data_IF_241504884009
#
_entry.id   IF_241504884009
#
_cell.length_a   1.000
_cell.length_b   1.000
_cell.length_c   1.000
_cell.angle_alpha   90.00
_cell.angle_beta   90.00
_cell.angle_gamma   90.00
#
_symmetry.space_group_name_H-M   'P 1'
#
loop_
_entity.id
_entity.type
_entity.pdbx_description
1 polymer ?
#
# COMPACT_ATOMS: atom_id res chain seq x y z
N UNK A 1 38.36 29.04 -18.87
CA UNK A 1 38.03 29.58 -18.21
C UNK A 1 36.23 30.44 -17.74
N UNK A 2 35.58 29.61 -17.11
CA UNK A 2 33.80 29.80 -16.55
C UNK A 2 33.06 29.60 -17.92
N UNK A 3 32.37 28.17 -17.64
CA UNK A 3 31.23 28.33 -18.51
C UNK A 3 29.52 28.75 -18.32
N UNK A 4 29.02 29.45 -19.08
CA UNK A 4 27.46 29.66 -18.72
C UNK A 4 26.78 28.16 -18.17
N UNK A 5 26.19 28.66 -17.09
CA UNK A 5 24.84 27.44 -16.78
C UNK A 5 23.50 28.19 -16.61
N UNK A 6 22.94 28.04 -17.15
CA UNK A 6 21.50 28.34 -16.75
C UNK A 6 20.54 26.90 -17.32
N UNK A 7 19.84 26.80 -16.52
CA UNK A 7 18.23 25.98 -16.99
C UNK A 7 17.90 25.86 -15.34
N UNK A 8 16.46 26.29 -14.92
CA UNK A 8 16.02 26.59 -13.78
C UNK A 8 14.98 24.47 -13.77
N UNK A 9 15.54 23.82 -12.55
CA UNK A 9 14.51 22.82 -12.60
C UNK A 9 13.83 22.67 -11.44
N UNK A 10 12.40 22.70 -12.09
CA UNK A 10 10.77 22.69 -10.92
C UNK A 10 11.01 22.31 -9.90
N UNK A 11 11.40 22.66 -8.53
CA UNK A 11 11.32 22.18 -7.15
C UNK A 11 10.18 20.93 -7.39
N UNK A 12 10.30 19.94 -6.80
CA UNK A 12 9.74 18.99 -6.35
C UNK A 12 8.94 19.39 -5.14
N UNK A 13 7.17 19.85 -5.48
CA UNK A 13 6.48 20.36 -4.17
C UNK A 13 6.17 19.26 -3.47
N UNK A 14 7.22 18.95 -2.65
CA UNK A 14 6.32 17.88 -1.75
C UNK A 14 5.30 18.38 -0.25
N UNK A 15 3.72 18.23 -0.40
CA UNK A 15 3.32 18.57 0.51
C UNK A 15 3.82 17.94 1.90
N UNK A 16 4.26 18.93 2.78
CA UNK A 16 4.79 18.55 3.89
C UNK A 16 3.57 18.80 4.92
N UNK A 17 2.56 17.93 5.59
CA UNK A 17 2.10 17.81 6.14
C UNK A 17 2.73 17.73 7.53
N UNK A 18 3.22 19.02 7.98
CA UNK A 18 3.90 18.95 9.62
C UNK A 18 4.79 18.01 10.03
N UNK A 19 4.32 17.55 11.34
CA UNK A 19 5.69 16.35 11.84
C UNK A 19 5.24 15.14 11.07
N UNK A 20 6.10 14.20 10.50
CA UNK A 20 5.27 13.01 10.04
C UNK A 20 5.13 12.29 10.83
N UNK A 21 3.29 12.29 10.88
CA UNK A 21 2.51 11.61 11.46
C UNK A 21 2.84 9.77 10.04
N UNK A 22 3.14 8.84 10.54
CA UNK A 22 3.39 7.24 9.50
C UNK A 22 2.60 6.46 10.85
N UNK A 23 1.23 6.01 10.52
CA UNK A 23 1.06 5.24 11.09
C UNK A 23 0.96 3.72 10.74
N UNK A 24 2.29 3.47 11.80
CA UNK A 24 2.36 1.96 11.46
C UNK A 24 1.90 0.72 11.55
N UNK A 25 1.31 0.25 10.95
CA UNK A 25 0.56 -1.30 10.95
C UNK A 25 1.63 -2.14 11.56
N UNK A 26 1.67 -2.88 12.72
CA UNK A 26 2.63 -4.19 12.96
C UNK A 26 1.25 -4.51 12.72
N UNK A 27 1.43 -5.82 11.57
CA UNK A 27 0.25 -6.89 11.58
C UNK A 27 1.00 -7.91 12.55
N UNK A 28 0.19 -8.22 13.58
CA UNK A 28 0.34 -9.61 14.29
C UNK A 28 -0.08 -10.78 13.99
N UNK A 29 -0.27 -11.43 12.50
CA UNK A 29 -1.02 -12.32 12.01
C UNK A 29 -0.49 -12.94 11.89
N UNK A 30 -1.04 -14.40 12.32
CA UNK A 30 -0.56 -15.73 11.17
C UNK A 30 -2.12 -16.13 9.66
N UNK A 31 -0.73 -16.62 8.91
CA UNK A 31 -1.31 -16.89 7.56
C UNK A 31 -2.58 -17.76 8.41
N UNK A 32 -3.95 -17.25 7.07
CA UNK A 32 -5.40 -17.76 7.41
C UNK A 32 -5.72 -17.88 8.69
N UNK A 33 -5.38 -16.60 9.39
CA UNK A 33 -6.14 -16.55 10.78
C UNK A 33 -7.03 -15.04 10.76
N UNK A 34 -7.95 -14.63 11.25
CA UNK A 34 -8.73 -13.89 11.63
C UNK A 34 -7.96 -13.12 12.99
N UNK A 35 -7.41 -13.53 13.84
CA UNK A 35 -6.35 -13.46 15.16
C UNK A 35 -4.90 -12.44 14.25
N UNK A 36 -5.53 -10.83 14.66
CA UNK A 36 -4.35 -10.34 13.93
C UNK A 36 -4.85 -8.50 15.08
N UNK A 37 -3.93 -7.71 14.79
CA UNK A 37 -3.81 -6.85 15.01
C UNK A 37 -3.21 -5.35 14.52
N UNK A 38 -3.81 -4.28 14.25
CA UNK A 38 -3.10 -3.08 13.77
C UNK A 38 -2.65 -2.18 14.58
N UNK A 39 -1.36 -1.85 14.90
CA UNK A 39 -0.96 -0.52 15.60
C UNK A 39 -0.93 0.39 15.16
N UNK A 40 -0.49 1.74 16.07
CA UNK A 40 -0.16 3.05 15.78
C UNK A 40 1.50 3.46 15.54
N UNK A 41 2.06 4.41 15.05
CA UNK A 41 3.57 4.34 15.82
C UNK A 41 3.67 5.81 14.85
N UNK A 42 4.41 6.86 15.35
CA UNK A 42 5.02 8.29 14.69
C UNK A 42 6.22 7.56 14.62
N UNK A 43 7.09 8.75 13.77
CA UNK A 43 8.00 9.20 13.56
C UNK A 43 8.34 10.42 13.21
N UNK A 44 9.19 11.40 13.68
CA UNK A 44 9.56 12.73 12.55
C UNK A 44 10.60 12.81 11.35
N UNK A 45 11.65 11.83 11.61
CA UNK A 45 12.34 11.55 10.55
C UNK A 45 12.21 10.33 9.79
N UNK A 46 10.83 9.23 9.87
CA UNK A 46 10.68 8.65 8.95
C UNK A 46 11.53 7.08 9.13
N UNK A 47 13.41 7.42 9.59
CA UNK A 47 14.10 6.30 9.66
C UNK A 47 14.14 5.49 10.50
N UNK A 48 14.74 4.31 10.30
CA UNK A 48 14.69 3.36 10.92
C UNK A 48 14.84 3.55 12.32
N UNK A 49 14.58 2.58 14.04
CA UNK A 49 14.72 3.29 15.08
C UNK A 49 14.10 4.89 15.94
N UNK A 50 13.54 5.07 14.79
CA UNK A 50 13.47 6.38 15.01
C UNK A 50 11.57 6.51 15.58
N UNK A 51 11.24 5.44 15.18
CA UNK A 51 9.42 4.98 15.48
C UNK A 51 9.48 5.25 16.89
N UNK A 52 7.92 5.76 17.33
CA UNK A 52 7.52 5.49 18.62
C UNK A 52 6.30 4.81 18.40
N UNK A 53 5.88 3.97 19.33
CA UNK A 53 4.61 3.05 19.21
C UNK A 53 3.52 3.53 20.25
N UNK A 54 2.29 4.27 19.57
CA UNK A 54 1.40 4.59 20.25
C UNK A 54 0.45 4.04 20.50
N UNK A 55 0.18 2.62 20.28
CA UNK A 55 -0.56 1.31 20.85
C UNK A 55 -1.62 0.37 19.92
N UNK A 56 -2.35 -0.03 20.07
CA UNK A 56 -3.30 -0.82 19.33
C UNK A 56 -4.47 0.31 18.51
N UNK A 57 -4.87 0.22 17.51
CA UNK A 57 -5.82 0.82 16.64
C UNK A 57 -7.03 0.04 16.71
N UNK A 58 -6.51 -1.19 16.40
CA UNK A 58 -7.85 -2.30 16.12
C UNK A 58 -7.36 -3.94 15.88
N UNK A 59 -8.18 -4.63 16.27
CA UNK A 59 -7.56 -6.18 16.49
C UNK A 59 -8.97 -6.96 16.12
N UNK A 60 -8.53 -8.45 15.72
CA UNK A 60 -10.17 -9.04 15.17
C UNK A 60 -9.25 -10.48 15.69
N UNK A 61 -10.64 -11.20 15.94
CA UNK A 61 -10.11 -12.74 16.06
C UNK A 61 -11.11 -13.72 15.05
N UNK A 62 -11.10 -15.06 15.69
CA UNK A 62 -12.17 -15.97 15.08
C UNK A 62 -13.72 -15.39 14.61
N UNK A 63 -14.06 -14.61 16.27
CA UNK A 63 -15.38 -14.03 16.01
C UNK A 63 -15.82 -13.05 14.86
N UNK A 64 -14.80 -12.52 14.31
CA UNK A 64 -14.84 -11.34 13.05
C UNK A 64 -15.02 -12.41 12.06
N UNK A 65 -15.43 -11.78 10.71
CA UNK A 65 -15.66 -12.14 9.37
C UNK A 65 -14.85 -11.15 8.16
N UNK A 66 -13.73 -10.95 9.05
CA UNK A 66 -12.89 -10.43 8.36
C UNK A 66 -11.15 -9.94 9.37
N UNK A 67 -10.42 -9.60 8.95
CA UNK A 67 -9.02 -9.30 9.57
C UNK A 67 -8.59 -7.62 9.71
N UNK A 68 -8.09 -7.48 10.55
CA UNK A 68 -7.14 -6.38 10.64
C UNK A 68 -5.35 -6.61 10.06
N UNK A 69 -5.75 -6.59 8.81
CA UNK A 69 -3.93 -6.82 8.08
C UNK A 69 -4.80 -5.15 7.01
N UNK A 70 -3.07 -5.09 6.72
CA UNK A 70 -3.11 -3.88 5.77
C UNK A 70 -2.33 -4.22 4.61
N UNK A 71 -2.57 -3.58 3.69
CA UNK A 71 -1.03 -3.94 2.47
C UNK A 71 0.33 -4.23 2.72
N UNK A 72 0.88 -5.77 2.57
CA UNK A 72 2.59 -5.76 3.26
C UNK A 72 3.15 -5.47 2.41
N UNK A 73 3.80 -3.94 2.94
CA UNK A 73 5.13 -4.07 1.87
C UNK A 73 6.07 -4.81 2.33
N UNK A 74 5.75 -6.31 2.90
CA UNK A 74 6.71 -6.88 3.54
C UNK A 74 7.28 -7.71 2.38
N UNK A 75 7.47 -7.71 1.01
CA UNK A 75 7.67 -8.31 -0.38
C UNK A 75 8.62 -6.65 -0.82
N UNK A 76 8.94 -5.89 -0.83
CA UNK A 76 9.69 -5.24 -1.30
C UNK A 76 11.26 -5.81 -0.45
N UNK A 77 10.71 -5.97 0.58
CA UNK A 77 12.00 -6.08 1.74
C UNK A 77 12.94 -7.26 0.92
N UNK A 78 12.88 -8.06 0.61
CA UNK A 78 13.53 -9.16 -0.10
C UNK A 78 14.03 -8.80 -1.12
N UNK A 79 13.81 -7.94 -2.00
CA UNK A 79 14.41 -7.45 -3.14
C UNK A 79 15.67 -6.39 -3.08
N UNK A 80 15.54 -5.46 -1.78
CA UNK A 80 16.23 -4.34 -1.74
C UNK A 80 17.40 -4.92 -0.74
N UNK A 81 17.12 -6.11 -0.26
CA UNK A 81 17.91 -6.13 1.18
C UNK A 81 18.94 -7.46 0.28
N UNK A 82 19.88 -7.35 -0.41
CA UNK A 82 21.38 -7.63 -0.21
C UNK A 82 22.36 -6.60 -0.32
N UNK A 83 23.69 -6.32 0.44
CA UNK A 83 23.79 -6.49 2.06
C UNK A 83 23.95 -5.01 2.65
N UNK A 84 22.94 -4.20 3.01
CA UNK A 84 23.50 -2.85 3.50
C UNK A 84 22.26 -2.55 4.83
N UNK A 85 21.22 -3.05 4.98
CA UNK A 85 20.87 -2.70 6.04
C UNK A 85 20.22 -3.39 7.21
N UNK A 86 20.81 -3.72 8.35
CA UNK A 86 20.90 -4.10 9.21
C UNK A 86 20.05 -3.38 10.51
N UNK A 87 18.66 -3.82 10.17
CA UNK A 87 17.74 -3.28 10.96
C UNK A 87 17.30 -4.07 12.34
N UNK A 88 17.54 -3.17 13.59
CA UNK A 88 17.38 -3.44 15.00
C UNK A 88 15.91 -3.03 15.22
N UNK A 89 15.59 -4.38 14.87
CA UNK A 89 14.07 -5.10 15.59
C UNK A 89 13.71 -4.59 16.88
N UNK A 90 12.53 -3.63 16.96
CA UNK A 90 11.60 -4.30 18.30
C UNK A 90 11.30 -5.58 18.75
N UNK A 91 11.98 -5.84 19.99
CA UNK A 91 12.30 -7.51 20.46
C UNK A 91 10.77 -7.17 21.66
N UNK A 92 10.06 -7.73 21.03
CA UNK A 92 8.59 -8.35 21.68
C UNK A 92 8.82 -10.03 21.63
N UNK A 93 8.68 -10.33 22.67
CA UNK A 93 8.88 -11.93 23.03
C UNK A 93 7.84 -12.81 22.30
N UNK A 94 8.02 -14.11 21.47
CA UNK A 94 7.20 -14.72 20.97
C UNK A 94 7.47 -15.16 19.37
N UNK A 95 6.80 -15.82 18.80
CA UNK A 95 7.12 -16.77 17.73
C UNK A 95 5.99 -15.15 16.73
N UNK A 96 6.31 -13.81 16.77
CA UNK A 96 5.88 -12.90 16.19
C UNK A 96 6.04 -12.73 14.71
N UNK A 97 5.53 -12.43 14.12
CA UNK A 97 5.85 -11.59 12.56
C UNK A 97 5.89 -10.33 12.48
N UNK A 98 7.24 -10.03 12.71
CA UNK A 98 8.01 -8.67 12.78
C UNK A 98 7.39 -7.93 11.57
N UNK A 99 7.51 -6.76 11.14
CA UNK A 99 6.88 -6.09 10.39
C UNK A 99 7.85 -4.82 10.22
N UNK A 100 8.98 -4.87 9.90
CA UNK A 100 10.28 -3.52 9.65
C UNK A 100 9.59 -2.51 8.75
N UNK A 101 9.34 -1.34 9.06
CA UNK A 101 9.40 -0.29 8.32
C UNK A 101 10.04 -0.16 7.43
N UNK A 102 10.12 -0.13 6.00
CA UNK A 102 10.92 0.50 4.63
C UNK A 102 10.67 1.80 4.81
N UNK A 103 12.14 2.25 4.32
CA UNK A 103 12.38 3.34 3.53
C UNK A 103 12.83 2.86 1.98
N UNK A 104 12.26 3.15 0.79
CA UNK A 104 13.03 2.97 -0.34
C UNK A 104 13.87 4.06 -0.18
N UNK A 105 15.84 3.55 0.08
CA UNK A 105 16.65 3.84 -0.05
C UNK A 105 17.17 5.00 -1.21
N UNK A 106 17.79 6.11 -1.72
CA UNK A 106 17.81 6.86 -3.06
C UNK A 106 18.96 5.68 -3.89
N UNK A 107 19.67 4.50 -3.32
CA UNK A 107 21.00 4.17 -4.02
C UNK A 107 20.01 2.74 -5.02
N UNK A 108 18.88 2.50 -4.50
CA UNK A 108 18.19 1.57 -4.80
C UNK A 108 17.62 1.79 -6.20
N UNK A 109 17.20 2.67 -6.65
CA UNK A 109 16.42 3.56 -8.15
C UNK A 109 17.35 3.22 -9.08
N UNK A 110 18.41 4.27 -9.07
CA UNK A 110 19.90 4.47 -9.82
C UNK A 110 20.06 3.24 -10.49
N UNK A 111 20.02 1.75 -9.73
CA UNK A 111 20.02 0.35 -10.66
C UNK A 111 19.09 -0.11 -11.50
N UNK A 112 17.92 0.98 -11.99
CA UNK A 112 17.04 0.38 -12.56
C UNK A 112 16.94 1.60 -13.48
N UNK A 113 17.64 2.53 -13.67
CA UNK A 113 17.65 3.46 -15.02
C UNK A 113 16.79 5.03 -14.71
N UNK A 114 16.49 4.85 -13.35
CA UNK A 114 15.76 5.98 -13.13
C UNK A 114 17.06 6.66 -12.30
N UNK A 115 17.36 7.95 -13.17
CA UNK A 115 18.08 8.73 -13.05
C UNK A 115 17.80 9.80 -11.77
N UNK A 116 17.04 10.36 -11.27
CA UNK A 116 16.25 10.90 -10.62
C UNK A 116 16.80 10.47 -9.16
N UNK A 117 17.72 11.28 -8.22
CA UNK A 117 17.60 11.61 -6.93
C UNK A 117 16.86 11.56 -6.01
N UNK A 118 16.39 10.23 -5.50
CA UNK A 118 14.82 10.51 -5.01
C UNK A 118 15.31 10.72 -3.50
N UNK A 119 16.00 11.47 -3.05
CA UNK A 119 16.46 12.27 -2.07
C UNK A 119 14.82 11.87 -0.93
N UNK A 120 15.00 10.87 0.06
CA UNK A 120 13.82 11.21 1.27
C UNK A 120 13.03 10.42 0.87
N UNK A 121 12.43 9.51 -0.27
CA UNK A 121 10.94 8.74 -0.09
C UNK A 121 10.98 8.35 1.88
N UNK A 122 10.16 9.50 2.22
CA UNK A 122 9.49 8.64 3.47
C UNK A 122 7.65 8.12 2.77
N UNK A 123 7.52 6.78 2.26
CA UNK A 123 6.22 6.62 1.55
C UNK A 123 5.49 7.21 2.42
N UNK A 124 4.56 7.75 1.84
CA UNK A 124 3.04 7.63 3.02
C UNK A 124 2.30 6.08 2.62
N UNK A 125 1.78 5.91 3.96
CA UNK A 125 1.28 4.35 4.11
C UNK A 125 0.00 4.81 3.24
N UNK A 126 -0.63 4.52 1.56
CA UNK A 126 -1.82 4.79 0.88
C UNK A 126 -2.95 3.53 1.79
N UNK A 127 -2.91 3.08 2.45
CA UNK A 127 -4.23 2.58 3.04
C UNK A 127 -3.90 3.21 4.52
N UNK A 128 -3.95 4.55 4.13
CA UNK A 128 -4.69 5.61 5.10
C UNK A 128 -4.17 6.90 4.25
N UNK A 129 -6.10 7.48 4.31
CA UNK A 129 -6.16 8.71 3.69
C UNK A 129 -6.79 9.56 4.44
N UNK A 130 -6.70 10.74 4.31
CA UNK A 130 -7.17 11.71 4.70
C UNK A 130 -8.15 12.51 4.21
N UNK A 131 -8.89 12.90 4.50
CA UNK A 131 -10.84 13.54 3.83
C UNK A 131 -11.52 14.15 4.43
N UNK A 132 -11.50 15.68 4.42
CA UNK A 132 -12.66 16.04 5.28
C UNK A 132 -12.22 16.58 6.39
N UNK A 133 -11.15 15.87 6.85
CA UNK A 133 -10.99 16.03 8.30
C UNK A 133 -10.62 14.87 8.71
N UNK A 134 -11.48 13.89 8.49
CA UNK A 134 -11.26 12.78 8.64
C UNK A 134 -9.70 11.95 8.22
N UNK A 135 -9.46 10.57 9.21
CA UNK A 135 -8.81 9.59 8.86
C UNK A 135 -9.07 8.50 8.79
N UNK A 136 -9.19 8.12 7.21
CA UNK A 136 -9.52 6.76 7.28
C UNK A 136 -8.76 5.20 6.56
N UNK A 137 -8.91 4.26 7.34
CA UNK A 137 -7.74 3.03 6.90
C UNK A 137 -8.61 2.10 6.62
N UNK A 138 -7.51 1.90 5.37
CA UNK A 138 -8.19 0.56 4.93
C UNK A 138 -7.44 -0.78 5.37
N UNK A 139 -8.11 -1.77 5.33
CA UNK A 139 -7.53 -3.38 5.74
C UNK A 139 -8.25 -3.99 5.53
N UNK A 140 -7.81 -5.65 5.00
CA UNK A 140 -8.74 -6.57 5.23
C UNK A 140 -7.59 -7.44 4.25
N UNK A 141 -7.70 -8.95 4.31
CA UNK A 141 -6.68 -9.65 3.12
C UNK A 141 -7.95 -11.04 3.52
N UNK A 142 -8.49 -11.54 2.49
CA UNK A 142 -9.74 -12.94 2.30
C UNK A 142 -11.07 -12.30 3.21
N UNK A 143 -10.90 -13.39 3.31
CA UNK A 143 -12.97 -13.44 4.21
C UNK A 143 -14.10 -12.95 3.50
N UNK A 144 -14.55 -11.36 4.29
CA UNK A 144 -15.63 -10.79 3.76
C UNK A 144 -14.68 -9.35 2.55
N UNK A 145 -13.61 -9.67 2.97
CA UNK A 145 -12.75 -8.94 2.13
C UNK A 145 -11.98 -7.15 2.49
N UNK A 146 -11.98 -6.56 1.84
CA UNK A 146 -11.86 -4.77 2.08
C UNK A 146 -12.78 -4.22 2.74
N UNK A 147 -11.91 -3.76 4.14
CA UNK A 147 -12.60 -2.74 5.23
C UNK A 147 -12.63 -1.57 5.38
N UNK A 148 -13.41 -0.56 5.91
CA UNK A 148 -12.90 1.00 6.41
C UNK A 148 -12.91 1.29 7.91
N UNK A 149 -12.11 1.96 8.18
CA UNK A 149 -12.62 2.49 9.79
C UNK A 149 -12.29 4.08 9.96
N UNK A 150 -12.55 4.89 10.50
CA UNK A 150 -12.54 6.16 10.73
C UNK A 150 -11.49 6.14 12.45
N UNK A 151 -10.28 7.16 11.65
CA UNK A 151 -9.57 7.25 13.11
C UNK A 151 -9.61 8.80 13.74
N UNK A 152 -9.24 8.84 14.78
CA UNK A 152 -9.09 10.33 15.07
C UNK A 152 -8.03 10.94 15.07
N UNK A 153 -7.30 12.17 14.52
CA UNK A 153 -6.52 13.01 14.19
C UNK A 153 -5.79 12.93 14.97
N UNK A 154 -6.06 13.38 16.64
CA UNK A 154 -5.71 14.08 17.47
C UNK A 154 -4.79 12.55 18.32
N UNK A 155 -5.24 11.16 18.01
CA UNK A 155 -4.92 10.32 18.69
C UNK A 155 -4.26 9.01 18.20
N UNK A 156 -4.61 8.90 16.46
CA UNK A 156 -4.63 7.80 15.70
C UNK A 156 -5.16 6.57 16.09
N UNK A 157 -6.10 6.95 16.65
CA UNK A 157 -7.27 5.60 17.06
C UNK A 157 -8.34 5.45 16.76
N UNK A 158 -9.11 4.90 16.72
CA UNK A 158 -10.26 4.80 16.03
C UNK A 158 -11.17 5.63 16.60
N UNK A 159 -11.85 6.17 15.70
CA UNK A 159 -13.06 7.38 16.30
C UNK A 159 -14.36 7.00 16.17
N UNK A 160 -14.83 5.72 15.91
CA UNK A 160 -16.17 5.16 16.30
C UNK A 160 -15.83 3.24 15.94
N UNK A 161 -16.64 2.88 16.50
CA UNK A 161 -16.74 1.15 16.24
C UNK A 161 -17.12 0.48 14.71
N UNK A 162 -17.49 1.38 14.08
CA UNK A 162 -18.35 1.85 12.59
C UNK A 162 -17.11 0.68 11.68
N UNK A 163 -17.46 -0.57 10.98
CA UNK A 163 -16.91 -1.00 9.72
C UNK A 163 -17.34 -1.28 8.49
N UNK A 164 -16.81 -0.18 7.64
CA UNK A 164 -17.53 -0.42 6.28
C UNK A 164 -16.96 -1.21 5.61
N UNK A 165 -17.77 -1.92 4.33
CA UNK A 165 -17.39 -2.99 3.21
C UNK A 165 -16.82 -2.16 2.17
N UNK A 166 -15.78 -2.17 1.84
CA UNK A 166 -15.31 -1.27 0.26
C UNK A 166 -15.34 -2.47 -0.74
N UNK A 167 -14.56 -3.24 -0.36
CA UNK A 167 -14.78 -4.47 -1.54
C UNK A 167 -14.47 -5.74 -1.02
N UNK A 168 -14.79 -6.53 -2.15
CA UNK A 168 -14.97 -8.27 -1.84
C UNK A 168 -14.48 -8.42 -3.05
N UNK A 169 -14.38 -10.17 -2.82
CA UNK A 169 -13.80 -11.06 -4.18
C UNK A 169 -15.48 -12.25 -3.83
N UNK A 170 -16.07 -12.08 -4.76
CA UNK A 170 -17.07 -13.27 -4.85
C UNK A 170 -16.80 -14.46 -5.34
N UNK A 171 -15.94 -14.60 -6.05
CA UNK A 171 -14.66 -16.12 -6.29
C UNK A 171 -13.68 -16.30 -5.76
N UNK A 172 -12.65 -17.44 -6.10
CA UNK A 172 -11.65 -17.86 -5.13
C UNK A 172 -11.77 -17.78 -4.04
N UNK A 173 -12.52 -18.10 -3.10
CA UNK A 173 -12.46 -18.36 -1.94
C UNK A 173 -11.85 -16.97 -1.17
N UNK A 174 -12.66 -15.63 -1.86
CA UNK A 174 -12.60 -14.72 -1.11
C UNK A 174 -11.18 -14.11 -1.39
N UNK A 175 -10.64 -14.16 -2.06
CA UNK A 175 -8.86 -13.78 -2.55
C UNK A 175 -8.83 -12.14 -2.86
N UNK A 176 -8.47 -11.53 -1.71
CA UNK A 176 -8.74 -10.09 -1.86
C UNK A 176 -7.78 -9.47 -0.84
N UNK A 177 -6.80 -8.93 -1.07
CA UNK A 177 -6.15 -8.00 0.26
C UNK A 177 -5.41 -6.77 -0.82
N UNK A 178 -4.46 -6.09 0.53
CA UNK A 178 -3.87 -5.09 -0.21
C UNK A 178 -4.36 -3.69 -0.76
N UNK A 179 -5.26 -3.59 0.09
CA UNK A 179 -6.11 -2.17 -0.50
C UNK A 179 -5.11 -0.79 -0.21
N UNK A 180 -5.42 0.04 -1.64
CA UNK A 180 -4.78 1.02 -1.44
C UNK A 180 -5.88 2.46 -1.98
N UNK A 181 -6.07 2.91 -1.23
CA UNK A 181 -7.00 4.21 -1.45
C UNK A 181 -6.11 5.55 -2.61
N UNK A 182 -6.14 5.88 -3.37
CA UNK A 182 -5.56 7.09 -4.02
C UNK A 182 -6.36 7.86 -4.66
N UNK A 183 -6.28 9.50 -4.26
CA UNK A 183 -7.41 10.71 -4.63
C UNK A 183 -6.53 11.11 -6.15
N UNK A 184 -7.35 10.82 -7.24
CA UNK A 184 -6.81 11.39 -8.45
C UNK A 184 -7.97 11.87 -9.42
N UNK A 185 -7.71 13.43 -9.16
CA UNK A 185 -9.30 14.07 -9.67
C UNK A 185 -10.06 14.37 -9.14
N UNK A 186 -11.40 13.98 -9.81
CA UNK A 186 -13.05 13.72 -8.74
C UNK A 186 -13.16 12.64 -8.29
N UNK A 187 -11.88 11.75 -8.14
CA UNK A 187 -12.89 10.27 -8.01
C UNK A 187 -11.47 9.80 -6.88
N UNK A 188 -11.87 9.01 -6.19
CA UNK A 188 -10.85 7.99 -5.13
C UNK A 188 -10.79 6.65 -5.88
N UNK A 189 -9.90 6.44 -6.11
CA UNK A 189 -9.46 5.04 -6.71
C UNK A 189 -8.83 4.02 -5.53
N UNK A 190 -9.67 2.39 -5.95
CA UNK A 190 -9.53 1.78 -4.59
C UNK A 190 -8.76 0.61 -5.01
N UNK A 191 -7.16 0.44 -4.99
CA UNK A 191 -6.67 -0.78 -5.73
C UNK A 191 -6.59 -1.30 -4.80
N UNK A 192 -7.09 -2.81 -5.27
CA UNK A 192 -6.52 -4.10 -4.43
C UNK A 192 -6.05 -5.49 -5.24
N UNK A 193 -5.16 -5.92 -4.85
CA UNK A 193 -4.94 -7.28 -5.15
C UNK A 193 -5.71 -8.28 -5.10
N UNK A 194 -5.88 -9.56 -5.95
CA UNK A 194 -6.87 -10.32 -5.95
C UNK A 194 -6.11 -11.94 -6.94
N UNK A 195 -6.37 -12.77 -5.82
CA UNK A 195 -5.74 -13.87 -5.67
C UNK A 195 -4.89 -14.85 -4.97
N UNK A 196 -4.23 -15.49 -5.65
CA UNK A 196 -2.95 -16.05 -4.51
C UNK A 196 -1.27 -15.71 -4.74
N UNK A 197 -1.08 -14.65 -3.61
CA UNK A 197 0.42 -14.33 -4.18
C UNK A 197 0.60 -15.80 -3.37
N UNK A 198 2.38 -15.27 -3.27
CA UNK A 198 3.21 -16.46 -2.39
C UNK A 198 3.70 -17.78 -3.06
N UNK A 199 3.03 -18.27 -4.09
CA UNK A 199 3.61 -18.96 -4.84
C UNK A 199 4.20 -19.56 -5.46
N UNK A 200 5.53 -18.56 -6.01
CA UNK A 200 6.65 -18.38 -6.85
C UNK A 200 5.58 -18.21 -8.51
N UNK A 201 6.43 -18.44 -8.97
CA UNK A 201 5.89 -18.50 -10.66
C UNK A 201 4.37 -19.11 -10.75
N UNK A 202 3.96 -19.84 -9.74
CA UNK A 202 2.49 -20.17 -9.37
C UNK A 202 1.31 -19.63 -8.75
N UNK A 203 1.72 -18.13 -8.61
CA UNK A 203 1.09 -17.43 -8.26
C UNK A 203 0.19 -16.44 -9.45
N UNK A 204 -1.43 -16.88 -8.89
CA UNK A 204 -2.33 -15.94 -9.43
C UNK A 204 -2.37 -14.50 -9.07
N UNK A 205 -1.67 -13.78 -8.49
CA UNK A 205 -2.02 -12.17 -8.31
C UNK A 205 -2.13 -11.29 -9.16
N UNK A 206 -2.99 -10.46 -8.97
CA UNK A 206 -3.31 -9.69 -9.87
C UNK A 206 -3.62 -8.25 -9.30
N UNK A 207 -3.63 -7.15 -10.12
CA UNK A 207 -3.52 -5.78 -9.09
C UNK A 207 -5.13 -5.39 -9.81
N UNK A 208 -5.97 -4.96 -9.28
CA UNK A 208 -7.94 -4.47 -9.37
C UNK A 208 -8.41 -3.44 -9.30
N UNK A 209 -8.74 -2.73 -9.70
CA UNK A 209 -9.10 -1.09 -9.26
C UNK A 209 -10.98 -0.97 -9.22
N UNK A 210 -11.65 -0.18 -8.50
CA UNK A 210 -12.74 0.73 -8.89
C UNK A 210 -12.36 1.76 -8.52
N UNK A 211 -13.52 2.88 -8.57
CA UNK A 211 -13.67 3.96 -8.00
C UNK A 211 -14.84 4.73 -7.75
N UNK A 212 -14.62 5.89 -7.19
CA UNK A 212 -15.90 6.41 -6.40
C UNK A 212 -15.70 7.91 -6.10
N UNK A 213 -16.52 8.91 -6.38
CA UNK A 213 -16.42 10.22 -6.14
C UNK A 213 -16.81 10.61 -4.36
N UNK A 214 -16.42 9.60 -3.26
CA UNK A 214 -16.65 9.40 -1.95
C UNK A 214 -15.09 8.05 -1.66
N UNK A 215 -14.60 8.23 -0.67
CA UNK A 215 -13.71 7.74 0.10
C UNK A 215 -13.93 6.57 0.46
N UNK A 216 -15.94 6.70 0.81
CA UNK A 216 -15.59 5.61 1.82
C UNK A 216 -17.22 5.04 1.98
N UNK A 217 -17.67 5.24 0.63
CA UNK A 217 -18.70 4.01 -0.19
C UNK A 217 -18.65 4.25 -1.59
N UNK A 218 -19.87 3.22 -2.38
CA UNK A 218 -19.94 3.96 -3.84
C UNK A 218 -18.91 3.09 -4.84
N UNK A 219 -17.71 2.49 -4.58
CA UNK A 219 -16.63 2.34 -5.39
C UNK A 219 -17.47 1.23 -6.29
N UNK A 220 -17.29 1.13 -7.56
CA UNK A 220 -17.31 0.75 -8.75
C UNK A 220 -16.16 0.26 -9.85
N UNK A 221 -16.13 -0.64 -10.75
CA UNK A 221 -15.42 -0.99 -11.65
C UNK A 221 -15.72 -0.22 -13.02
N UNK A 222 -14.84 -0.53 -14.02
CA UNK A 222 -15.11 0.41 -15.50
C UNK A 222 -16.45 -0.08 -16.40
N UNK A 223 -17.07 -1.78 -15.76
CA UNK A 223 -18.45 -1.87 -15.90
C UNK A 223 -19.58 -1.33 -15.26
N UNK A 224 -18.94 -0.79 -14.21
CA UNK A 224 -19.99 -0.67 -13.54
C UNK A 224 -20.83 -1.20 -12.29
N UNK A 225 -19.82 -2.52 -12.02
CA UNK A 225 -20.17 -3.54 -11.38
C UNK A 225 -19.39 -3.08 -9.78
N UNK A 226 -20.45 -3.10 -8.75
CA UNK A 226 -20.10 -2.43 -7.37
C UNK A 226 -18.79 -3.58 -7.03
N UNK A 227 -17.82 -2.88 -6.34
CA UNK A 227 -16.84 -3.78 -5.50
C UNK A 227 -17.24 -4.34 -4.61
N UNK A 228 -18.01 -4.02 -3.82
CA UNK A 228 -18.93 -5.17 -2.90
C UNK A 228 -19.82 -6.06 -3.57
N UNK A 229 -20.03 -6.12 -4.35
CA UNK A 229 -20.39 -6.66 -5.51
C UNK A 229 -19.88 -8.38 -6.33
N UNK A 230 -18.35 -8.09 -5.88
CA UNK A 230 -17.15 -8.94 -7.07
C UNK A 230 -17.11 -7.98 -8.40
N UNK A 231 -17.07 -6.31 -8.74
CA UNK A 231 -16.44 -5.61 -9.71
C UNK A 231 -14.80 -5.28 -9.30
N UNK A 232 -14.32 -5.31 -10.17
CA UNK A 232 -13.02 -5.05 -10.25
C UNK A 232 -12.60 -4.92 -11.87
N UNK A 233 -11.91 -3.67 -12.15
CA UNK A 233 -10.81 -3.26 -13.60
C UNK A 233 -9.80 -3.91 -13.01
N UNK A 234 -9.13 -4.88 -13.97
CA UNK A 234 -7.64 -4.85 -14.40
C UNK A 234 -6.63 -4.37 -14.61
N UNK A 235 -5.57 -4.16 -13.80
CA UNK A 235 -4.88 -2.79 -13.86
C UNK A 235 -3.79 -3.76 -14.38
N UNK A 236 -3.18 -5.06 -13.57
CA UNK A 236 -1.91 -5.25 -14.03
C UNK A 236 -2.31 -6.87 -13.73
N UNK A 237 -1.72 -7.64 -14.74
CA UNK A 237 -1.83 -9.11 -14.60
C UNK A 237 -0.70 -9.77 -14.91
N UNK A 238 -0.84 -10.91 -14.99
CA UNK A 238 0.52 -11.82 -15.46
C UNK A 238 0.83 -11.10 -16.90
N UNK A 239 2.42 -11.35 -16.97
CA UNK A 239 2.65 -11.28 -18.64
C UNK A 239 4.15 -11.64 -18.50
N UNK A 240 4.62 -11.85 -19.97
CA UNK A 240 6.19 -12.03 -19.93
C UNK A 240 6.10 -13.50 -18.95
N UNK A 241 7.72 -12.31 -18.18
CA UNK A 241 8.28 -12.96 -17.42
C UNK A 241 7.78 -12.50 -15.94
N UNK A 242 7.03 -11.72 -16.09
CA UNK A 242 5.95 -10.78 -14.91
C UNK A 242 5.07 -11.90 -14.54
N UNK A 243 5.08 -12.47 -13.65
CA UNK A 243 4.36 -13.50 -12.78
C UNK A 243 3.75 -12.67 -11.60
N UNK A 244 2.39 -12.86 -11.29
CA UNK A 244 1.64 -12.76 -10.29
C UNK A 244 1.84 -10.67 -9.81
N UNK A 245 1.51 -10.05 -10.21
CA UNK A 245 1.85 -8.82 -9.46
C UNK A 245 0.92 -8.36 -8.72
N UNK A 246 1.35 -7.96 -7.52
CA UNK A 246 0.21 -6.94 -6.42
C UNK A 246 1.25 -6.94 -5.30
N UNK A 247 0.46 -6.89 -4.75
CA UNK A 247 0.78 -5.99 -2.72
C UNK A 247 0.97 -4.53 -3.12
N UNK A 248 0.88 -3.93 -3.99
CA UNK A 248 0.85 -2.54 -4.82
C UNK A 248 1.10 -1.25 -3.41
N UNK A 249 1.29 -0.70 -3.92
CA UNK A 249 1.32 1.07 -3.54
C UNK A 249 1.38 1.93 -4.47
N UNK A 250 1.07 3.26 -4.40
CA UNK A 250 0.88 4.29 -5.44
C UNK A 250 1.80 5.27 -4.48
N UNK A 251 2.09 6.33 -5.02
CA UNK A 251 2.55 7.36 -4.78
C UNK A 251 2.88 8.64 -6.15
N UNK A 252 2.71 9.57 -6.14
CA UNK A 252 2.98 11.11 -6.83
C UNK A 252 4.00 11.10 -7.35
N UNK A 253 4.70 11.24 -8.56
CA UNK A 253 6.24 11.62 -8.85
C UNK A 253 6.13 12.51 -9.65
N UNK A 254 7.20 13.70 -9.96
CA UNK A 254 7.56 15.05 -10.61
C UNK A 254 6.59 14.88 -11.93
N UNK A 255 6.81 13.67 -12.30
CA UNK A 255 6.06 13.22 -14.12
C UNK A 255 4.78 12.77 -14.16
N UNK A 256 4.15 12.44 -13.04
CA UNK A 256 2.62 12.11 -12.43
C UNK A 256 3.02 10.17 -11.56
N UNK A 257 1.87 10.10 -11.31
CA UNK A 257 1.56 8.89 -10.60
C UNK A 257 2.27 7.19 -11.26
N UNK A 258 3.05 6.89 -10.13
CA UNK A 258 3.52 5.45 -9.77
C UNK A 258 2.97 4.23 -9.21
N UNK A 259 2.83 3.51 -9.85
CA UNK A 259 2.44 2.29 -9.40
C UNK A 259 3.71 1.19 -8.93
N UNK A 260 3.95 1.23 -7.61
CA UNK A 260 5.08 -0.16 -7.16
C UNK A 260 3.95 -0.88 -6.97
N UNK A 261 5.13 -2.42 -6.81
CA UNK A 261 4.68 -3.46 -6.59
C UNK A 261 5.46 -4.55 -7.14
N UNK A 262 5.26 -5.85 -6.04
CA UNK A 262 5.95 -7.39 -5.86
C UNK A 262 5.49 -7.55 -7.30
N UNK A 263 6.70 -8.85 -7.64
CA UNK A 263 6.07 -10.10 -9.01
C UNK A 263 7.33 -11.11 -8.84
N UNK A 264 6.42 -12.36 -9.41
CA UNK A 264 7.48 -13.24 -9.12
C UNK A 264 8.02 -13.76 -10.74
N UNK A 265 9.70 -14.02 -10.07
CA UNK A 265 10.05 -14.73 -11.88
C UNK A 265 10.61 -16.06 -11.41
N UNK A 266 10.97 -17.20 -12.31
CA UNK A 266 11.63 -18.12 -11.77
C UNK A 266 13.24 -18.16 -10.91
N UNK A 267 13.63 -16.64 -11.14
CA UNK A 267 14.71 -16.37 -10.13
C UNK A 267 13.81 -15.49 -8.81
N UNK A 268 12.73 -15.48 -8.45
CA UNK A 268 12.35 -14.81 -7.18
C UNK A 268 11.39 -13.91 -7.15
N UNK A 269 11.43 -13.13 -6.40
CA UNK A 269 10.13 -11.77 -6.10
C UNK A 269 11.26 -10.93 -6.39
N UNK A 270 10.84 -9.85 -7.26
CA UNK A 270 11.26 -8.80 -7.68
C UNK A 270 10.51 -7.51 -7.38
N UNK A 271 11.01 -6.03 -7.68
CA UNK A 271 10.02 -4.60 -7.21
C UNK A 271 9.68 -4.70 -8.93
N UNK A 272 8.58 -3.98 -9.23
CA UNK A 272 8.26 -3.61 -10.32
C UNK A 272 7.58 -2.05 -10.18
N UNK A 273 7.96 -0.96 -10.99
CA UNK A 273 7.55 0.51 -11.00
C UNK A 273 7.14 0.40 -12.32
N UNK A 274 6.06 1.21 -12.40
CA UNK A 274 5.43 1.80 -13.61
C UNK A 274 5.00 3.19 -12.90
N UNK A 275 4.81 3.82 -14.36
CA UNK A 275 3.90 4.92 -14.14
C UNK A 275 2.28 4.83 -14.82
N UNK A 276 1.63 5.11 -14.01
CA UNK A 276 0.11 5.34 -13.83
C UNK A 276 -0.64 6.43 -15.01
N UNK A 277 -1.09 6.10 -16.63
CA UNK A 277 -1.96 7.35 -17.18
C UNK A 277 -3.24 7.14 -16.89
N UNK A 278 -4.10 8.36 -16.15
CA UNK A 278 -5.76 8.63 -16.56
C UNK A 278 -6.17 9.26 -17.21
N UNK A 279 -5.65 9.36 -18.13
CA UNK A 279 -6.23 10.39 -19.57
C UNK A 279 -7.31 9.94 -20.01
N UNK A 280 -7.65 8.23 -19.86
CA UNK A 280 -8.90 7.55 -20.35
C UNK A 280 -10.04 7.29 -19.51
N UNK A 281 -9.26 8.12 -18.09
CA UNK A 281 -10.38 7.58 -17.06
C UNK A 281 -10.41 6.72 -16.12
N UNK A 282 -9.67 5.74 -16.21
CA UNK A 282 -9.63 4.73 -15.87
C UNK A 282 -7.59 5.02 -15.69
N UNK A 283 -6.89 4.27 -14.54
CA UNK A 283 -5.28 3.95 -14.56
C UNK A 283 -5.37 2.54 -15.73
N UNK A 284 -4.55 3.09 -16.47
CA UNK A 284 -3.55 2.47 -17.21
C UNK A 284 -1.85 2.35 -16.63
N UNK A 285 -1.09 1.29 -16.98
CA UNK A 285 0.19 0.95 -16.95
C UNK A 285 0.86 1.03 -18.07
N UNK A 286 1.87 2.21 -17.73
CA UNK A 286 2.67 2.72 -19.19
C UNK A 286 4.09 2.58 -18.62
#
# INVERSE_FOLDING_TARGET
MALLGLTNTPALRMETYGPQIVPISTVNSTFGSQNSAIFFAKSSTGQPGSFTNLGLVTSTSSANNYNAIVSASRKLTNVISRPLIQSNALNLLGPIITLTNFFLHPKSLNRYGYKKDYGNLVQKLTNFITDGGNWLLSLGSFWTGIKEMTLSPSTGKLASSTVTSLAQRTANGGAIEASVIYKHGSFYYLFTSWDKCCQGTSSTYNIRVGRSTSPTSGFVDQAGVALTSGGGTLVLGTHDNIVGPGGQDLMDDADGPILVYHYYTSAGSFLGINRLDFSSGWPVVV
#
